data_IF_684710343721
#
_entry.id   IF_684710343721
#
_cell.length_a   1.000
_cell.length_b   1.000
_cell.length_c   1.000
_cell.angle_alpha   90.00
_cell.angle_beta   90.00
_cell.angle_gamma   90.00
#
_symmetry.space_group_name_H-M   'P 1'
#
loop_
_entity.id
_entity.type
_entity.pdbx_description
1 polymer ?
#
# COMPACT_ATOMS: atom_id res chain seq x y z
N UNK A 1 22.25 -26.53 -16.07
CA UNK A 1 21.96 -25.92 -14.71
C UNK A 1 21.89 -24.63 -14.58
N UNK A 2 20.66 -23.93 -14.52
CA UNK A 2 20.32 -23.11 -13.44
C UNK A 2 18.63 -22.70 -13.63
N UNK A 3 17.52 -23.65 -13.04
CA UNK A 3 16.40 -23.01 -13.52
C UNK A 3 15.89 -22.08 -12.97
N UNK A 4 16.29 -20.61 -12.78
CA UNK A 4 15.77 -19.47 -12.72
C UNK A 4 14.81 -19.19 -13.65
N UNK A 5 13.74 -18.99 -12.84
CA UNK A 5 12.40 -18.35 -13.84
C UNK A 5 12.70 -17.03 -13.90
N UNK A 6 12.31 -16.48 -15.07
CA UNK A 6 12.47 -15.15 -15.51
C UNK A 6 12.04 -14.08 -14.85
N UNK A 7 12.35 -12.80 -14.79
CA UNK A 7 11.84 -11.75 -14.20
C UNK A 7 10.25 -11.70 -14.67
N UNK A 8 9.78 -11.26 -14.17
CA UNK A 8 8.03 -10.28 -14.31
C UNK A 8 8.16 -8.92 -14.50
N UNK A 9 7.72 -8.27 -15.51
CA UNK A 9 8.50 -6.95 -15.69
C UNK A 9 8.10 -6.27 -14.32
N UNK A 10 7.30 -6.41 -13.45
CA UNK A 10 6.76 -5.59 -12.57
C UNK A 10 8.11 -5.71 -11.90
N UNK A 11 9.26 -6.50 -11.73
CA UNK A 11 10.25 -6.89 -10.54
C UNK A 11 10.65 -6.15 -11.71
N UNK A 12 11.22 -6.34 -12.62
CA UNK A 12 12.70 -5.48 -13.56
C UNK A 12 12.15 -3.85 -13.09
N UNK A 13 10.88 -3.38 -13.43
CA UNK A 13 10.61 -2.23 -12.70
C UNK A 13 10.95 -1.87 -11.28
N UNK A 14 10.94 -2.56 -10.21
CA UNK A 14 10.97 -2.80 -8.67
C UNK A 14 12.30 -2.14 -8.62
N UNK A 15 13.39 -3.60 -9.16
CA UNK A 15 14.48 -2.92 -9.13
C UNK A 15 15.58 -2.33 -9.57
N UNK A 16 14.84 -1.47 -10.98
CA UNK A 16 15.27 -0.32 -11.60
C UNK A 16 14.98 1.04 -10.24
N UNK A 17 13.94 0.74 -10.00
CA UNK A 17 13.82 1.84 -8.84
C UNK A 17 14.48 2.26 -8.03
N UNK A 18 14.48 0.64 -7.06
CA UNK A 18 15.33 0.54 -6.01
C UNK A 18 16.96 1.01 -6.34
N UNK A 19 17.84 0.40 -7.43
CA UNK A 19 18.96 0.81 -7.51
C UNK A 19 19.58 1.60 -8.46
N UNK A 20 18.99 2.34 -9.29
CA UNK A 20 19.01 3.24 -10.36
C UNK A 20 18.24 4.52 -10.45
N UNK A 21 16.66 4.43 -10.20
CA UNK A 21 15.88 5.93 -10.08
C UNK A 21 15.98 6.26 -9.24
N UNK A 22 15.99 5.81 -8.19
CA UNK A 22 15.49 6.45 -6.52
C UNK A 22 17.12 7.41 -5.71
N UNK A 23 18.09 7.32 -7.03
CA UNK A 23 19.26 8.16 -6.45
C UNK A 23 18.71 9.43 -5.20
N UNK A 24 17.89 10.28 -4.77
CA UNK A 24 17.54 11.24 -4.83
C UNK A 24 16.48 10.82 -3.30
N UNK A 25 15.63 9.74 -3.02
CA UNK A 25 15.27 8.70 -2.06
C UNK A 25 13.52 9.71 -2.54
N UNK A 26 13.50 10.29 -3.46
CA UNK A 26 12.45 10.80 -4.01
C UNK A 26 10.94 10.38 -4.53
N UNK A 27 11.98 8.51 -4.84
CA UNK A 27 10.42 7.14 -5.43
C UNK A 27 9.49 7.02 -4.73
N UNK A 28 7.92 6.42 -5.59
CA UNK A 28 7.73 5.60 -4.46
C UNK A 28 6.82 4.52 -5.87
N UNK A 29 6.46 3.44 -5.72
CA UNK A 29 5.70 2.53 -6.32
C UNK A 29 4.30 2.68 -6.24
N UNK A 30 3.73 2.20 -7.19
CA UNK A 30 1.96 1.91 -7.37
C UNK A 30 1.72 0.69 -7.30
N UNK A 31 1.25 0.19 -6.05
CA UNK A 31 1.18 -1.41 -6.52
C UNK A 31 -0.21 -1.56 -5.71
N UNK A 32 -1.20 -2.28 -6.53
CA UNK A 32 -2.81 -2.88 -6.51
C UNK A 32 -2.66 -3.07 -5.02
N UNK A 33 -4.07 -3.04 -4.40
CA UNK A 33 -4.31 -3.93 -3.60
C UNK A 33 -4.84 -5.48 -3.28
N UNK A 34 -5.65 -5.50 -4.79
CA UNK A 34 -5.65 -7.16 -5.02
C UNK A 34 -4.90 -7.92 -5.45
N UNK A 35 -3.50 -7.54 -5.30
CA UNK A 35 -2.24 -8.39 -5.36
C UNK A 35 -1.79 -8.59 -4.72
N UNK A 36 -1.96 -9.22 -3.52
CA UNK A 36 -1.35 -9.42 -1.81
C UNK A 36 0.34 -9.95 -2.26
N UNK A 37 0.28 -11.73 -2.72
CA UNK A 37 1.72 -11.70 -3.51
C UNK A 37 2.14 -10.99 -3.91
N UNK A 38 1.62 -10.46 -5.06
CA UNK A 38 2.89 -9.34 -5.94
C UNK A 38 3.47 -8.05 -5.28
N UNK A 39 2.41 -7.45 -4.22
CA UNK A 39 2.82 -6.53 -3.34
C UNK A 39 4.58 -6.84 -1.92
N UNK A 40 4.05 -8.50 -1.79
CA UNK A 40 4.93 -9.16 -0.92
C UNK A 40 6.58 -8.87 -1.57
N UNK A 41 5.98 -9.37 -2.71
CA UNK A 41 7.34 -9.52 -3.65
C UNK A 41 7.95 -8.00 -4.12
N UNK A 42 7.32 -7.13 -4.45
CA UNK A 42 8.07 -5.58 -4.17
C UNK A 42 8.18 -5.40 -3.01
N UNK A 43 7.61 -5.61 -2.20
CA UNK A 43 8.30 -5.05 -0.56
C UNK A 43 9.45 -5.90 -0.89
N UNK A 44 9.93 -6.83 -1.24
CA UNK A 44 11.39 -7.95 -0.72
C UNK A 44 12.07 -6.78 -1.76
N UNK A 45 12.00 -6.42 -2.98
CA UNK A 45 13.28 -5.85 -4.26
C UNK A 45 13.30 -4.67 -3.62
N UNK A 46 12.20 -3.40 -2.77
CA UNK A 46 12.56 -2.08 -2.73
C UNK A 46 12.57 -1.50 -1.22
N UNK A 47 13.11 -2.65 -0.09
CA UNK A 47 13.14 -2.16 1.16
C UNK A 47 12.14 -1.50 1.37
N UNK A 48 12.45 -0.32 1.86
CA UNK A 48 11.58 0.80 2.50
C UNK A 48 11.14 1.53 1.49
N UNK A 49 11.31 1.71 0.60
CA UNK A 49 10.77 2.43 -0.71
C UNK A 49 8.97 2.67 -0.55
N UNK A 50 8.31 3.85 -0.02
CA UNK A 50 6.99 3.97 -0.23
C UNK A 50 6.12 3.51 -1.25
N UNK A 51 5.04 2.82 -0.87
CA UNK A 51 4.23 2.28 -1.57
C UNK A 51 2.84 3.43 -1.49
N UNK A 52 2.52 3.35 -2.89
CA UNK A 52 0.93 4.02 -3.14
C UNK A 52 -0.05 2.96 -3.61
N UNK A 53 -0.99 2.59 -2.80
CA UNK A 53 -2.05 1.12 -2.97
C UNK A 53 -3.72 1.93 -2.97
N UNK A 54 -3.33 1.82 -4.48
CA UNK A 54 -5.04 2.31 -5.04
C UNK A 54 -6.06 1.02 -4.19
N UNK A 55 -6.99 0.82 -4.39
CA UNK A 55 -8.30 -0.35 -4.47
C UNK A 55 -8.38 -1.00 -3.21
N UNK A 56 -8.23 -0.26 -2.25
CA UNK A 56 -8.80 -0.91 -1.37
C UNK A 56 -9.92 -0.72 -0.89
N UNK A 57 -11.22 -1.38 -0.78
CA UNK A 57 -12.21 -1.54 -0.05
C UNK A 57 -13.15 -1.95 -1.56
N UNK A 58 -13.21 -0.19 -2.49
CA UNK A 58 -14.25 -0.17 -3.64
C UNK A 58 -14.03 -1.55 -4.75
N UNK A 59 -12.28 -1.76 -4.76
CA UNK A 59 -12.20 -2.66 -5.98
C UNK A 59 -11.97 -4.75 -5.30
N UNK A 60 -12.36 -4.38 -3.81
CA UNK A 60 -12.31 -5.74 -3.64
C UNK A 60 -10.88 -6.29 -2.63
N UNK A 61 -9.70 -4.82 -2.91
CA UNK A 61 -9.05 -5.05 -2.31
C UNK A 61 -9.00 -5.33 -0.57
N UNK A 62 -8.29 -6.35 -0.02
CA UNK A 62 -7.94 -6.25 1.01
C UNK A 62 -7.08 -5.67 2.10
N UNK A 63 -8.05 -4.83 3.14
CA UNK A 63 -7.04 -3.85 3.91
C UNK A 63 -5.87 -4.54 4.75
N UNK A 64 -6.17 -5.63 5.62
CA UNK A 64 -5.21 -6.58 6.46
C UNK A 64 -4.54 -7.12 5.39
N UNK A 65 -4.39 -7.82 4.42
CA UNK A 65 -3.34 -8.52 3.09
C UNK A 65 -2.49 -7.23 2.70
N UNK A 66 -3.31 -6.04 2.07
CA UNK A 66 -2.45 -5.36 1.70
C UNK A 66 -1.40 -4.73 2.88
N UNK A 67 -1.89 -4.14 4.01
CA UNK A 67 -0.74 -3.81 5.04
C UNK A 67 0.13 -5.07 5.30
N UNK A 68 -0.09 -6.00 5.46
CA UNK A 68 0.48 -7.27 6.30
C UNK A 68 1.12 -7.57 4.62
N UNK A 69 1.54 -7.46 3.69
CA UNK A 69 2.12 -7.90 2.34
C UNK A 69 2.92 -6.24 1.91
N UNK A 70 2.71 -5.24 2.87
CA UNK A 70 2.88 -3.96 2.02
C UNK A 70 3.72 -2.90 3.17
N UNK A 71 3.19 -3.16 4.17
CA UNK A 71 4.05 -2.05 4.92
C UNK A 71 5.35 -2.28 5.56
N UNK A 72 6.51 -1.81 5.42
CA UNK A 72 8.02 -1.61 6.09
C UNK A 72 7.45 -2.19 7.36
N UNK A 73 8.95 -2.79 7.77
CA UNK A 73 9.30 -3.29 9.19
C UNK A 73 8.86 -2.83 10.29
N UNK A 74 8.97 -1.54 10.40
CA UNK A 74 8.30 -0.39 11.29
C UNK A 74 6.96 0.17 11.38
N UNK A 75 6.37 -0.93 10.75
CA UNK A 75 4.32 -0.49 10.46
C UNK A 75 4.19 1.17 9.52
N UNK A 76 5.05 1.46 8.68
CA UNK A 76 4.91 2.64 7.86
C UNK A 76 4.90 2.18 6.28
N UNK A 77 5.52 2.89 5.50
CA UNK A 77 6.13 2.46 3.87
C UNK A 77 4.41 2.36 3.19
N UNK A 78 3.50 2.97 3.59
CA UNK A 78 1.89 2.64 3.10
C UNK A 78 1.37 3.38 2.52
N UNK A 79 0.90 4.13 1.70
CA UNK A 79 -0.16 5.02 1.02
C UNK A 79 -1.56 4.74 0.64
N UNK A 80 -2.37 4.47 1.89
CA UNK A 80 -3.97 3.77 1.08
C UNK A 80 -4.38 4.56 0.48
N UNK A 81 -5.23 5.15 -0.78
CA UNK A 81 -5.61 5.89 -1.36
C UNK A 81 -7.55 5.10 -1.71
N UNK A 82 -8.35 5.91 -1.46
CA UNK A 82 -9.52 5.30 -1.78
C UNK A 82 -10.66 6.27 -1.74
N UNK A 83 -10.49 6.91 -2.58
CA UNK A 83 -11.48 8.14 -3.29
C UNK A 83 -13.22 7.61 -3.75
N UNK A 84 -13.26 6.76 -4.49
CA UNK A 84 -15.09 6.63 -4.49
C UNK A 84 -15.13 6.09 -3.00
N UNK A 85 -15.11 5.53 -1.88
CA UNK A 85 -15.62 5.05 -0.76
C UNK A 85 -15.54 6.00 -0.19
N UNK A 86 -14.98 6.84 -0.06
CA UNK A 86 -15.06 8.41 0.56
C UNK A 86 -16.30 8.80 -0.13
N UNK A 87 -15.92 9.67 -1.32
CA UNK A 87 -16.84 10.51 -1.82
C UNK A 87 -18.50 10.36 -2.19
N UNK A 88 -18.47 9.02 -2.38
CA UNK A 88 -19.77 8.41 -2.53
C UNK A 88 -20.28 7.47 -1.67
N UNK A 89 -19.62 7.86 -0.52
CA UNK A 89 -20.34 7.05 0.80
C UNK A 89 -21.80 7.58 1.11
N UNK A 90 -22.35 9.03 0.73
CA UNK A 90 -23.49 9.58 0.95
C UNK A 90 -24.18 9.97 -0.59
N UNK A 91 -25.37 10.12 -1.22
CA UNK A 91 -25.23 10.94 -1.68
C UNK A 91 -26.60 11.80 -1.56
N UNK A 92 -26.47 11.89 -0.04
CA UNK A 92 -27.81 12.88 0.57
C UNK A 92 -27.18 14.01 1.34
N UNK A 93 -27.94 15.09 1.98
CA UNK A 93 -27.54 16.00 2.78
C UNK A 93 -26.36 15.75 3.54
N UNK A 94 -26.59 14.92 4.50
CA UNK A 94 -25.36 13.95 4.95
C UNK A 94 -24.45 13.64 4.61
N UNK A 95 -23.82 13.72 3.54
CA UNK A 95 -22.92 13.68 2.72
C UNK A 95 -21.24 13.93 3.29
N UNK A 96 -21.05 14.78 3.93
CA UNK A 96 -19.92 15.50 4.68
C UNK A 96 -19.87 14.55 5.94
N UNK A 97 -20.49 14.34 7.01
CA UNK A 97 -20.59 13.57 7.82
C UNK A 97 -20.41 11.71 7.39
N UNK A 98 -21.09 11.18 6.46
CA UNK A 98 -20.87 10.08 5.94
C UNK A 98 -19.48 9.64 5.52
N UNK A 99 -18.61 10.73 4.48
CA UNK A 99 -17.35 10.67 4.40
C UNK A 99 -16.39 10.47 5.44
N UNK A 100 -16.76 11.52 6.03
CA UNK A 100 -16.07 11.38 7.71
C UNK A 100 -15.97 10.37 8.21
N UNK A 101 -17.05 9.60 8.61
CA UNK A 101 -17.22 8.28 8.86
C UNK A 101 -16.38 7.45 7.71
N UNK A 102 -16.82 7.10 6.84
CA UNK A 102 -16.22 6.12 6.07
C UNK A 102 -14.32 6.56 5.95
N UNK A 103 -14.14 7.47 5.95
CA UNK A 103 -12.49 7.69 6.41
C UNK A 103 -11.91 7.46 7.75
N UNK A 104 -12.93 7.59 8.81
CA UNK A 104 -12.26 7.32 10.19
C UNK A 104 -12.39 5.22 9.91
N UNK A 105 -13.29 4.94 9.48
CA UNK A 105 -13.35 3.49 9.20
C UNK A 105 -12.58 3.02 9.01
N UNK A 106 -12.24 3.45 7.85
CA UNK A 106 -10.64 3.00 7.37
C UNK A 106 -9.48 2.89 7.68
N UNK A 107 -9.29 4.45 8.25
CA UNK A 107 -8.28 4.97 9.24
C UNK A 107 -7.98 3.69 10.60
N UNK A 108 -8.89 3.83 10.90
CA UNK A 108 -8.88 2.47 12.02
C UNK A 108 -9.14 1.06 11.72
N UNK A 109 -9.37 0.45 10.46
CA UNK A 109 -9.13 -0.45 9.95
C UNK A 109 -7.49 -0.80 9.61
N UNK A 110 -6.87 0.32 8.69
CA UNK A 110 -5.49 0.30 8.71
C UNK A 110 -4.55 -0.24 9.69
N UNK A 111 -5.13 0.90 11.02
CA UNK A 111 -4.11 0.92 11.82
C UNK A 111 -4.34 -0.18 13.34
N UNK A 112 -5.84 -0.98 12.95
CA UNK A 112 -5.57 -2.18 13.35
C UNK A 112 -4.58 -3.74 12.61
N UNK A 113 -4.28 -3.35 11.87
CA UNK A 113 -2.85 -4.14 10.87
C UNK A 113 -1.66 -3.70 11.17
N UNK A 114 -1.64 -2.82 11.36
CA UNK A 114 -0.06 -1.92 11.24
C UNK A 114 0.41 -2.86 12.35
N UNK A 115 1.80 -3.30 11.62
CA UNK A 115 2.49 -3.68 13.16
C UNK A 115 3.14 -2.51 14.21
N UNK A 116 2.84 -2.93 15.25
CA UNK A 116 3.32 -1.67 16.67
C UNK A 116 4.63 -1.10 16.46
N UNK A 117 4.53 0.13 16.55
CA UNK A 117 5.79 0.53 15.93
C UNK A 117 7.08 0.62 17.12
N UNK A 118 7.46 -0.78 16.84
CA UNK A 118 8.67 -0.89 17.48
C UNK A 118 9.73 -0.17 17.43
N UNK A 119 10.12 1.31 17.77
CA UNK A 119 11.54 2.00 17.75
C UNK A 119 11.94 2.90 17.19
N UNK A 120 11.33 4.09 17.22
CA UNK A 120 11.96 5.18 16.99
C UNK A 120 11.06 6.16 17.60
N UNK A 121 11.69 6.94 18.20
CA UNK A 121 11.69 8.01 19.28
C UNK A 121 11.60 9.01 18.28
N UNK A 122 10.80 10.46 18.32
CA UNK A 122 10.74 11.39 17.54
C UNK A 122 12.02 11.82 17.34
#
# INVERSE_FOLDING_TARGET
PNGQRPLRLYQVVADLAARRWNRNGNCLLVVGATYPRELAEVRAIVDDMPFLVPGVGAQGGDVAQAVQNGQTPDGTGLIISSSRAILYASSGEDFATAARAATQQLRDEINRHRAGRSGRAP
#
